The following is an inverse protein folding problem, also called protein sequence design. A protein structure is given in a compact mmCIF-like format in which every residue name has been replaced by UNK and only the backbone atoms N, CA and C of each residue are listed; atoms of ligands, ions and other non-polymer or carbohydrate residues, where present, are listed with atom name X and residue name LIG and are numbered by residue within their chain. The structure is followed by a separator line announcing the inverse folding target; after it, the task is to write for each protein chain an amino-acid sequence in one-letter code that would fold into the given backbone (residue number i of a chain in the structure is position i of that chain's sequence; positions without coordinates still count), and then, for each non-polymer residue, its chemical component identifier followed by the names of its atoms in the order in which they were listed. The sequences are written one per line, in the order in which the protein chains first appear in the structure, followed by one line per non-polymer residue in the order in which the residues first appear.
data_IF_070857196776
#
_entry.id   IF_070857196776
#
_cell.length_a   1.000
_cell.length_b   1.000
_cell.length_c   1.000
_cell.angle_alpha   90.00
_cell.angle_beta   90.00
_cell.angle_gamma   90.00
#
_symmetry.space_group_name_H-M   'P 1'
#
loop_
_entity.id
_entity.type
_entity.pdbx_description
1 polymer ?
#
# COMPACT_ATOMS: atom_id res chain seq x y z
N UNK A 1 10.52 21.86 -26.15
CA UNK A 1 9.43 21.15 -25.20
C UNK A 1 10.31 20.82 -23.83
N UNK A 2 10.19 20.91 -22.92
CA UNK A 2 10.54 20.49 -21.24
C UNK A 2 9.86 19.03 -21.38
N UNK A 3 11.30 18.12 -21.13
CA UNK A 3 10.66 16.56 -20.99
C UNK A 3 10.04 16.66 -19.46
N UNK A 4 8.76 15.77 -19.01
CA UNK A 4 7.92 15.40 -18.12
C UNK A 4 9.13 14.73 -16.61
N UNK A 5 8.40 15.21 -15.89
CA UNK A 5 8.64 14.53 -14.50
C UNK A 5 7.89 13.44 -15.21
N UNK A 6 8.63 11.99 -15.10
CA UNK A 6 8.27 10.60 -14.72
C UNK A 6 8.11 10.19 -13.45
N UNK A 7 6.91 9.46 -13.37
CA UNK A 7 6.76 8.74 -11.57
C UNK A 7 6.79 7.53 -12.05
N UNK A 8 7.24 6.44 -11.97
CA UNK A 8 7.18 4.99 -11.62
C UNK A 8 6.28 4.29 -10.31
N UNK A 9 5.67 4.05 -10.78
CA UNK A 9 4.14 3.40 -9.60
C UNK A 9 3.13 4.50 -9.50
N UNK A 10 1.68 3.67 -9.57
CA UNK A 10 0.30 3.94 -9.51
C UNK A 10 0.47 3.55 -8.32
N UNK A 11 0.53 3.55 -7.21
CA UNK A 11 0.12 3.35 -5.70
C UNK A 11 0.11 4.45 -5.42
N UNK A 12 -0.16 5.10 -3.95
CA UNK A 12 -1.22 5.77 -3.25
C UNK A 12 0.14 7.19 -3.21
N UNK A 13 1.17 6.61 -2.94
CA UNK A 13 2.37 7.47 -3.14
C UNK A 13 2.48 8.16 -4.28
N UNK A 14 2.39 7.64 -5.64
CA UNK A 14 2.57 7.72 -6.99
C UNK A 14 1.52 9.10 -7.51
N UNK A 15 0.25 8.39 -6.82
CA UNK A 15 -1.55 8.69 -6.70
C UNK A 15 -1.26 10.82 -6.51
N UNK A 16 -0.33 10.77 -5.25
CA UNK A 16 -0.52 12.25 -4.69
C UNK A 16 0.34 12.96 -4.81
N UNK A 17 1.82 12.24 -5.60
CA UNK A 17 3.07 12.93 -6.57
C UNK A 17 1.96 13.52 -7.78
N UNK A 18 1.73 12.94 -8.75
CA UNK A 18 0.61 13.01 -10.00
C UNK A 18 0.17 14.14 -9.45
N UNK A 19 -1.32 13.73 -8.45
CA UNK A 19 -2.06 15.16 -8.44
C UNK A 19 -1.23 16.57 -7.72
N UNK A 20 -0.16 16.92 -7.04
CA UNK A 20 0.55 17.54 -6.90
C UNK A 20 0.84 18.08 -7.77
N UNK A 21 1.62 17.41 -8.79
CA UNK A 21 2.42 17.71 -9.81
C UNK A 21 0.93 18.58 -10.82
N UNK A 22 0.03 17.73 -11.19
CA UNK A 22 -0.83 18.84 -11.68
C UNK A 22 -1.64 19.57 -11.36
N UNK A 23 -1.23 19.48 -9.99
CA UNK A 23 -2.50 21.05 -9.83
C UNK A 23 -1.49 22.12 -9.58
N UNK A 24 -0.34 21.88 -9.23
CA UNK A 24 1.00 22.81 -10.01
C UNK A 24 1.13 23.49 -11.22
N UNK A 25 0.72 22.46 -12.23
CA UNK A 25 0.79 23.16 -13.69
C UNK A 25 2.55 22.38 -13.69
N UNK A 26 2.79 21.39 -13.22
CA UNK A 26 4.29 20.86 -13.62
C UNK A 26 3.95 19.49 -14.80
N UNK A 27 4.68 19.93 -15.48
CA UNK A 27 4.46 18.18 -16.73
C UNK A 27 5.09 17.27 -15.84
N UNK A 28 3.85 16.48 -16.32
CA UNK A 28 4.46 14.90 -15.52
C UNK A 28 3.59 13.85 -16.53
N UNK A 29 3.97 12.40 -16.03
CA UNK A 29 3.72 11.21 -16.90
C UNK A 29 3.44 10.23 -15.60
N UNK A 30 2.85 9.20 -15.52
CA UNK A 30 2.64 8.31 -14.27
C UNK A 30 2.34 6.72 -15.14
N UNK A 31 3.33 6.14 -14.82
CA UNK A 31 3.31 4.51 -14.87
C UNK A 31 3.12 3.67 -14.06
N UNK A 32 2.36 2.47 -14.04
CA UNK A 32 1.86 1.76 -13.37
C UNK A 32 1.84 0.19 -14.26
N UNK A 33 2.74 -0.65 -13.59
CA UNK A 33 3.04 -2.27 -14.18
C UNK A 33 1.77 -2.83 -13.69
N UNK A 34 0.79 -2.42 -13.57
CA UNK A 34 -0.41 -3.48 -13.23
C UNK A 34 -1.62 -2.46 -14.05
N UNK A 35 -2.67 -3.37 -14.67
CA UNK A 35 -3.71 -2.75 -14.95
C UNK A 35 -4.80 -2.13 -14.25
N UNK A 36 -4.66 -1.90 -13.09
CA UNK A 36 -5.52 -1.06 -11.96
C UNK A 36 -3.76 0.28 -10.74
N UNK A 37 -4.45 1.23 -11.05
CA UNK A 37 -3.79 1.84 -9.66
C UNK A 37 -3.98 1.65 -8.21
N UNK A 38 -3.55 1.54 -7.68
CA UNK A 38 -3.71 2.07 -6.19
C UNK A 38 -2.29 0.70 -5.23
N UNK A 39 -1.30 -0.26 -6.04
CA UNK A 39 -0.52 -0.52 -5.29
C UNK A 39 -1.23 -1.81 -4.63
N UNK A 40 -0.47 -1.62 -3.53
CA UNK A 40 -0.72 -2.05 -2.37
C UNK A 40 -2.00 -1.63 -1.83
N UNK A 41 -3.09 -1.05 -2.26
CA UNK A 41 -4.33 -0.63 -1.49
C UNK A 41 -4.98 -2.18 -2.70
N UNK A 42 -6.02 -1.92 -2.15
CA UNK A 42 -6.91 -3.19 -2.85
C UNK A 42 -8.09 -3.35 -2.12
N UNK A 43 -9.27 -2.77 -2.44
CA UNK A 43 -10.59 -3.68 -2.12
C UNK A 43 -11.54 -3.80 -2.87
N UNK A 44 -11.92 -5.25 -2.49
CA UNK A 44 -12.89 -5.87 -3.63
C UNK A 44 -14.41 -5.94 -2.58
N UNK A 45 -15.31 -5.43 -3.56
CA UNK A 45 -16.68 -5.58 -2.59
C UNK A 45 -16.67 -4.26 -1.68
N UNK A 46 -16.03 -3.35 -1.07
CA UNK A 46 -15.91 -2.36 -0.15
C UNK A 46 -14.69 -3.06 1.43
N UNK A 47 -14.50 -4.15 1.37
CA UNK A 47 -13.63 -5.18 1.35
C UNK A 47 -11.76 -4.94 1.28
N UNK A 48 -11.27 -4.52 2.94
CA UNK A 48 -9.85 -4.57 2.23
C UNK A 48 -8.61 -5.76 2.19
N UNK A 49 -8.36 -5.82 1.66
CA UNK A 49 -7.14 -7.05 1.07
C UNK A 49 -6.05 -6.38 1.05
N UNK A 50 -5.71 -5.28 1.17
CA UNK A 50 -4.52 -4.08 1.71
C UNK A 50 -4.54 -3.63 2.94
N UNK A 51 -4.31 -2.73 3.10
CA UNK A 51 -4.36 -1.85 4.69
C UNK A 51 -5.89 -0.97 4.74
N UNK A 52 -6.13 -0.99 5.70
CA UNK A 52 -7.58 -1.30 6.57
C UNK A 52 -7.63 0.08 7.11
N UNK A 53 -6.91 0.64 7.94
CA UNK A 53 -6.85 2.08 9.06
C UNK A 53 -6.38 3.07 8.85
N UNK A 54 -7.35 3.93 9.20
CA UNK A 54 -6.20 5.66 9.26
C UNK A 54 -6.57 5.63 10.83
N UNK A 55 -5.54 6.38 11.60
CA UNK A 55 -5.23 6.78 12.86
C UNK A 55 -4.84 8.89 12.44
N UNK A 56 -6.43 8.87 12.74
CA UNK A 56 -6.09 10.86 12.96
C UNK A 56 -5.27 10.92 14.03
N UNK A 57 -5.30 10.75 14.91
CA UNK A 57 -4.44 11.17 16.26
C UNK A 57 -2.97 10.82 15.90
N UNK A 58 -2.80 9.90 15.30
CA UNK A 58 -1.06 9.75 15.22
C UNK A 58 -0.86 10.06 13.84
N UNK A 59 -1.33 10.26 12.65
CA UNK A 59 -1.18 10.55 11.23
C UNK A 59 -2.13 11.53 10.88
N UNK A 60 -1.71 13.04 11.58
CA UNK A 60 -3.05 13.80 11.69
C UNK A 60 -3.21 14.55 9.79
N UNK A 61 -2.30 15.18 9.53
CA UNK A 61 -1.70 15.66 8.15
C UNK A 61 -2.50 14.45 6.84
N UNK A 62 -2.23 13.23 7.41
CA UNK A 62 -2.38 12.35 6.49
C UNK A 62 -4.24 12.12 6.65
N UNK A 63 -4.80 12.28 7.80
CA UNK A 63 -6.18 12.33 7.98
C UNK A 63 -7.10 13.35 7.11
N UNK A 64 -6.56 14.10 7.71
CA UNK A 64 -6.85 15.78 6.61
C UNK A 64 -6.79 15.84 5.51
N UNK A 65 -5.64 15.29 4.80
CA UNK A 65 -5.51 14.68 2.89
C UNK A 65 -6.76 13.39 3.13
N UNK A 66 -7.21 12.57 3.78
CA UNK A 66 -8.26 11.68 3.68
C UNK A 66 -9.71 12.13 3.70
N UNK A 67 -9.63 13.26 4.41
CA UNK A 67 -10.96 13.83 3.99
C UNK A 67 -10.75 15.27 3.32
N UNK A 68 -9.62 15.60 2.66
CA UNK A 68 -10.32 16.83 1.83
C UNK A 68 -9.70 16.34 0.30
N UNK A 69 -9.93 14.94 0.40
CA UNK A 69 -10.49 14.08 -1.00
C UNK A 69 -11.93 13.33 -0.69
N UNK A 70 -12.63 13.96 -0.10
CA UNK A 70 -14.03 14.10 0.55
C UNK A 70 -14.14 11.88 0.42
N UNK A 71 -13.17 11.48 1.22
CA UNK A 71 -13.20 10.16 1.72
C UNK A 71 -14.36 10.16 2.79
N UNK A 72 -15.23 9.53 3.21
CA UNK A 72 -15.65 9.20 4.21
C UNK A 72 -15.16 8.28 5.30
N UNK A 73 -15.09 8.81 6.15
CA UNK A 73 -14.49 7.47 7.68
C UNK A 73 -15.58 7.59 8.89
N UNK A 74 -15.34 6.00 9.41
CA UNK A 74 -16.33 5.33 9.94
C UNK A 74 -15.34 4.93 11.16
N UNK A 75 -16.03 4.82 12.51
CA UNK A 75 -15.01 3.75 13.60
C UNK A 75 -14.66 2.40 13.26
N UNK A 76 -13.91 1.87 13.79
CA UNK A 76 -13.31 0.51 13.61
C UNK A 76 -14.21 0.18 14.90
N UNK A 77 -15.35 -0.96 14.15
CA UNK A 77 -15.96 -1.95 15.04
C UNK A 77 -14.73 -2.53 16.39
N UNK A 78 -14.90 -2.23 17.73
CA UNK A 78 -14.01 -2.67 18.55
C UNK A 78 -15.42 -2.84 20.35
N UNK A 79 -16.27 -2.68 19.94
CA UNK A 79 -17.36 -3.26 21.08
C UNK A 79 -17.44 -4.49 21.49
N UNK A 80 -17.59 -5.09 22.81
CA UNK A 80 -17.59 -6.38 22.89
C UNK A 80 -16.70 -7.27 23.38
N UNK A 81 -16.42 -8.64 23.68
CA UNK A 81 -14.99 -9.50 24.16
C UNK A 81 -14.69 -9.58 22.93
N UNK A 82 -13.42 -9.96 22.99
CA UNK A 82 -11.85 -10.38 22.29
C UNK A 82 -12.42 -11.85 22.81
N UNK A 83 -11.44 -12.50 21.52
CA UNK A 83 -11.29 -14.20 21.73
C UNK A 83 -9.77 -14.36 22.18
N UNK A 84 -9.24 -14.88 22.59
CA UNK A 84 -7.85 -15.64 22.53
C UNK A 84 -7.90 -17.08 23.15
N UNK A 85 -6.98 -17.60 21.90
CA UNK A 85 -6.90 -19.23 21.67
C UNK A 85 -5.14 -19.45 21.97
N UNK A 86 -5.16 -20.21 22.94
CA UNK A 86 -3.72 -20.57 23.53
C UNK A 86 -3.59 -22.47 22.60
N UNK A 87 -2.17 -22.63 22.30
CA UNK A 87 -2.05 -23.63 21.63
C UNK A 87 -2.72 -25.06 22.14
N UNK A 88 -2.90 -24.51 23.31
CA UNK A 88 -3.66 -25.90 24.20
C UNK A 88 -4.81 -25.23 24.58
N UNK A 89 -5.77 -25.89 24.40
CA UNK A 89 -7.42 -25.79 24.98
C UNK A 89 -8.28 -24.37 23.89
N UNK A 90 -9.55 -24.36 24.81
CA UNK A 90 -10.51 -23.87 24.07
C UNK A 90 -10.32 -22.42 23.86
N UNK A 91 -10.72 -21.53 23.26
CA UNK A 91 -10.84 -20.39 22.48
C UNK A 91 -11.68 -19.20 24.48
N UNK A 92 -10.78 -18.61 24.71
CA UNK A 92 -11.09 -18.30 26.54
C UNK A 92 -11.77 -16.26 25.75
N UNK A 93 -12.80 -16.20 26.35
CA UNK A 93 -13.20 -14.53 26.24
C UNK A 93 -12.99 -13.79 26.76
N UNK A 94 -12.24 -12.74 26.55
CA UNK A 94 -11.53 -11.38 27.76
C UNK A 94 -12.49 -10.33 27.09
N UNK A 95 -12.40 -9.26 27.97
CA UNK A 95 -13.13 -8.07 27.53
C UNK A 95 -11.99 -7.31 26.97
N UNK A 96 -12.60 -6.94 26.07
CA UNK A 96 -12.22 -6.36 24.43
C UNK A 96 -11.36 -4.76 24.80
N UNK A 97 -10.35 -4.64 24.51
CA UNK A 97 -9.93 -3.29 24.85
C UNK A 97 -10.27 -2.21 23.73
N UNK A 98 -10.75 -1.42 23.58
CA UNK A 98 -11.42 -0.15 22.94
C UNK A 98 -9.93 0.48 22.37
N UNK A 99 -9.52 0.50 21.57
CA UNK A 99 -8.92 1.70 21.24
C UNK A 99 -8.99 3.36 21.11
N UNK A 100 -8.24 3.82 22.03
CA UNK A 100 -8.39 5.22 22.22
C UNK A 100 -6.76 5.62 21.85
N UNK A 101 -6.76 6.64 21.15
CA UNK A 101 -7.89 6.93 20.64
C UNK A 101 -7.88 5.70 18.83
N UNK A 102 -9.28 5.76 18.69
CA UNK A 102 -9.91 4.91 17.44
C UNK A 102 -9.47 4.65 16.26
N UNK A 103 -9.02 3.47 16.01
CA UNK A 103 -8.69 3.38 14.48
C UNK A 103 -10.12 3.53 13.55
N UNK A 104 -9.72 4.30 12.71
CA UNK A 104 -10.81 4.85 11.17
C UNK A 104 -10.80 3.53 10.13
N UNK A 105 -12.00 3.57 9.47
CA UNK A 105 -12.02 2.81 8.34
C UNK A 105 -12.44 3.62 7.22
N UNK A 106 -12.19 2.99 5.82
CA UNK A 106 -13.30 4.17 4.74
C UNK A 106 -14.65 3.44 4.43
N UNK A 107 -15.57 4.45 4.26
CA UNK A 107 -16.83 3.69 3.90
C UNK A 107 -16.19 3.26 2.11
N UNK A 108 -16.99 2.16 1.66
CA UNK A 108 -16.60 1.86 0.56
C UNK A 108 -15.01 0.91 0.66
N UNK A 109 -14.11 1.09 1.45
CA UNK A 109 -12.83 0.44 1.58
C UNK A 109 -11.94 1.74 0.91
N UNK A 110 -10.51 1.22 1.59
CA UNK A 110 -9.64 1.93 1.23
C UNK A 110 -8.87 2.36 -0.22
N UNK A 111 -9.69 1.58 -0.91
CA UNK A 111 -9.48 2.11 -2.74
C UNK A 111 -10.42 3.03 -2.81
N UNK A 112 -11.82 3.70 -2.61
CA UNK A 112 -12.21 4.89 -2.49
C UNK A 112 -11.13 5.92 -2.62
N UNK A 113 -10.18 5.86 -1.50
CA UNK A 113 -9.02 7.37 -1.50
C UNK A 113 -7.87 7.20 -2.63
N UNK A 114 -7.69 6.26 -3.35
CA UNK A 114 -6.95 6.17 -4.38
C UNK A 114 -7.46 6.15 -5.76
N UNK A 115 -9.32 6.27 -5.98
CA UNK A 115 -9.67 6.27 -6.77
C UNK A 115 -10.32 7.96 -6.96
N UNK A 116 -10.79 8.47 -5.18
CA UNK A 116 -10.62 10.26 -5.76
C UNK A 116 -9.59 10.91 -5.13
N UNK A 117 -8.33 10.05 -5.64
CA UNK A 117 -6.92 11.16 -5.84
C UNK A 117 -7.07 10.71 -7.28
N UNK A 118 -6.91 9.62 -7.98
CA UNK A 118 -6.78 9.48 -9.40
C UNK A 118 -7.71 10.25 -10.25
N UNK A 119 -9.33 10.19 -9.78
CA UNK A 119 -10.55 11.15 -10.46
C UNK A 119 -9.50 13.48 -10.89
N UNK A 120 -8.55 13.33 -9.93
CA UNK A 120 -8.24 14.86 -10.34
C UNK A 120 -6.88 14.84 -10.77
N UNK A 121 -6.12 13.48 -11.89
CA UNK A 121 -5.28 13.10 -12.22
C UNK A 121 -5.78 13.20 -14.15
N UNK A 122 -5.34 13.69 -15.21
CA UNK A 122 -5.52 13.33 -16.47
C UNK A 122 -5.84 11.90 -17.13
N UNK A 123 -6.33 11.34 -17.50
CA UNK A 123 -6.18 10.15 -17.69
C UNK A 123 -5.07 10.17 -18.85
N UNK A 124 -5.27 10.98 -19.80
CA UNK A 124 -3.47 10.71 -20.49
C UNK A 124 -2.59 10.94 -20.27
N UNK A 125 -2.25 11.70 -19.28
CA UNK A 125 -1.18 11.27 -18.09
C UNK A 125 -0.96 9.94 -17.60
N UNK A 126 -1.74 8.75 -17.42
CA UNK A 126 -1.40 7.95 -16.89
C UNK A 126 -1.55 6.43 -17.90
N UNK A 127 -0.43 5.92 -17.66
CA UNK A 127 -0.37 4.62 -18.39
C UNK A 127 0.11 3.26 -17.64
N UNK A 128 -1.30 2.61 -17.87
CA UNK A 128 -1.12 1.20 -17.09
C UNK A 128 -0.69 -0.02 -17.70
N UNK A 129 -0.15 -1.31 -17.10
CA UNK A 129 0.52 -2.05 -17.59
C UNK A 129 1.55 -1.96 -18.56
N UNK A 130 2.86 -0.35 -17.97
CA UNK A 130 3.46 -0.29 -18.29
C UNK A 130 5.11 -0.55 -17.15
N UNK A 131 5.69 -1.33 -17.28
CA UNK A 131 6.66 -1.96 -15.89
C UNK A 131 7.64 -1.38 -16.74
N UNK A 132 8.43 -0.20 -15.66
CA UNK A 132 10.00 0.20 -15.55
C UNK A 132 10.85 -1.53 -15.82
N UNK A 133 11.56 -1.10 -16.97
CA UNK A 133 12.83 -2.30 -16.29
C UNK A 133 14.26 -1.88 -16.37
N UNK A 134 14.28 -0.53 -17.21
CA UNK A 134 15.87 0.33 -16.85
C UNK A 134 15.80 1.66 -17.30
N UNK A 135 16.48 2.43 -16.38
CA UNK A 135 16.82 3.79 -16.32
C UNK A 135 18.37 4.13 -16.79
N UNK A 136 18.63 4.69 -17.82
CA UNK A 136 19.35 5.47 -18.89
C UNK A 136 19.65 7.25 -17.91
N UNK A 137 20.93 7.15 -17.79
CA UNK A 137 20.98 8.64 -17.36
C UNK A 137 21.86 9.31 -18.34
N UNK A 138 21.28 10.38 -18.87
CA UNK A 138 21.87 11.13 -20.07
C UNK A 138 22.12 12.73 -19.63
N UNK A 139 22.61 12.94 -19.97
CA UNK A 139 22.70 14.71 -20.32
C UNK A 139 21.78 15.35 -20.20
N UNK A 140 20.44 15.15 -20.78
CA UNK A 140 19.45 15.90 -20.86
C UNK A 140 18.38 15.10 -19.95
N UNK A 141 18.76 14.75 -19.43
CA UNK A 141 17.46 13.97 -18.74
C UNK A 141 17.80 11.90 -18.69
N UNK A 142 16.74 11.55 -17.99
CA UNK A 142 16.61 10.03 -17.45
C UNK A 142 15.56 9.56 -19.35
N UNK A 143 16.40 8.13 -19.42
CA UNK A 143 15.49 7.13 -20.65
C UNK A 143 15.20 6.45 -19.40
N UNK A 144 13.44 6.05 -19.87
CA UNK A 144 13.17 4.66 -18.99
C UNK A 144 12.53 3.68 -19.96
N UNK A 145 13.00 2.69 -20.00
CA UNK A 145 13.09 1.79 -20.74
C UNK A 145 11.59 1.15 -20.26
N UNK A 146 10.66 0.46 -20.65
CA UNK A 146 9.63 -0.25 -20.03
C UNK A 146 9.21 -1.83 -20.96
N UNK A 147 8.80 -2.70 -20.25
CA UNK A 147 8.37 -4.04 -20.77
C UNK A 147 7.66 -4.60 -22.09
N UNK A 148 7.07 -3.45 -22.61
CA UNK A 148 5.95 -3.26 -23.64
C UNK A 148 7.05 -2.71 -24.81
N UNK A 149 7.94 -2.33 -24.66
CA UNK A 149 9.19 -2.18 -25.47
C UNK A 149 9.35 -0.52 -25.81
N UNK A 150 8.46 0.40 -25.23
CA UNK A 150 8.50 1.85 -25.31
C UNK A 150 10.15 2.34 -24.43
N UNK A 151 9.95 3.58 -24.77
CA UNK A 151 11.21 4.19 -24.38
C UNK A 151 10.61 5.95 -23.75
N UNK A 152 10.72 6.52 -22.83
CA UNK A 152 9.83 7.42 -21.98
C UNK A 152 10.95 8.10 -21.43
N UNK A 153 11.24 9.12 -22.06
CA UNK A 153 12.17 10.63 -21.69
C UNK A 153 11.54 11.82 -20.98
N UNK A 154 12.51 11.34 -19.53
CA UNK A 154 11.60 12.18 -18.69
C UNK A 154 13.02 13.58 -17.87
N UNK A 155 13.22 13.90 -17.70
CA UNK A 155 13.47 15.75 -17.07
C UNK A 155 14.18 15.04 -15.49
N UNK A 156 13.43 14.78 -14.85
CA UNK A 156 13.13 14.15 -13.38
C UNK A 156 12.07 12.37 -13.17
N UNK A 157 12.73 11.68 -12.46
CA UNK A 157 11.89 10.11 -11.83
C UNK A 157 11.85 10.20 -10.66
N UNK A 158 10.83 10.26 -10.48
CA UNK A 158 10.20 9.85 -8.96
C UNK A 158 9.72 8.85 -9.07
N UNK A 159 10.47 7.79 -8.22
CA UNK A 159 10.41 6.41 -8.15
C UNK A 159 9.75 6.20 -6.45
N UNK A 160 7.80 5.61 -6.81
CA UNK A 160 6.88 5.18 -5.78
C UNK A 160 7.30 3.89 -5.57
N UNK A 161 7.99 3.35 -6.09
CA UNK A 161 7.91 1.78 -5.08
C UNK A 161 8.76 1.71 -4.49
N UNK A 162 9.01 0.35 -3.64
CA UNK A 162 9.53 -0.14 -2.40
C UNK A 162 10.92 -0.30 -3.02
N UNK A 163 12.11 0.31 -1.94
CA UNK A 163 13.35 0.80 -2.66
C UNK A 163 13.97 -0.61 -2.85
N UNK A 164 13.51 -1.65 -1.83
CA UNK A 164 14.15 -3.28 -2.34
C UNK A 164 13.47 -3.78 -3.57
N UNK A 165 12.50 -3.77 -4.05
CA UNK A 165 11.45 -3.68 -5.36
C UNK A 165 12.45 -3.28 -6.53
N UNK A 166 12.50 -1.63 -6.28
CA UNK A 166 13.24 -1.19 -6.97
C UNK A 166 14.68 -1.86 -7.30
N UNK A 167 15.56 -1.99 -6.43
CA UNK A 167 17.28 -2.49 -7.16
C UNK A 167 16.88 -4.02 -7.36
N UNK A 168 15.88 -4.74 -6.93
CA UNK A 168 15.81 -5.80 -8.01
C UNK A 168 15.40 -6.20 -8.73
N UNK A 169 14.49 -4.93 -10.05
CA UNK A 169 13.70 -5.17 -10.48
C UNK A 169 14.14 -3.81 -11.94
N UNK A 170 14.73 -2.95 -11.44
CA UNK A 170 15.52 -2.21 -12.79
C UNK A 170 16.93 -2.17 -12.56
N UNK A 171 17.01 -1.79 -13.86
CA UNK A 171 18.78 -1.85 -14.29
C UNK A 171 18.63 -0.43 -14.54
N UNK A 172 19.85 -0.11 -13.69
CA UNK A 172 20.34 2.03 -13.59
C UNK A 172 21.44 1.53 -14.30
N UNK A 173 21.88 2.47 -15.29
CA UNK A 173 22.78 2.94 -16.05
C UNK A 173 23.21 4.31 -16.12
N UNK A 174 23.75 5.30 -15.30
CA UNK A 174 24.93 4.20 -15.03
C UNK A 174 24.46 3.42 -13.50
N UNK A 175 25.29 2.05 -13.25
CA UNK A 175 24.90 1.54 -11.85
C UNK A 175 24.69 2.62 -10.81
N UNK A 176 23.70 2.59 -9.82
CA UNK A 176 23.97 2.84 -8.48
C UNK A 176 24.89 2.79 -7.64
N UNK A 177 25.60 3.32 -6.82
CA UNK A 177 26.35 3.87 -6.11
C UNK A 177 26.37 2.21 -4.69
N UNK A 178 27.35 2.11 -5.02
CA UNK A 178 27.66 0.49 -4.04
C UNK A 178 26.65 0.54 -2.68
N UNK A 179 27.00 1.47 -2.37
CA UNK A 179 26.53 2.24 -1.08
C UNK A 179 24.44 2.24 -0.73
N UNK A 180 24.07 3.37 -1.95
CA UNK A 180 23.32 2.91 -2.04
C UNK A 180 22.46 1.94 -2.32
N UNK A 181 22.80 0.77 -3.36
CA UNK A 181 22.09 -0.44 -3.47
C UNK A 181 21.78 -1.40 -2.55
N UNK A 182 23.16 -1.22 -1.34
CA UNK A 182 22.94 -1.85 -0.37
C UNK A 182 22.00 -1.50 0.76
N UNK A 183 21.88 -0.28 0.85
CA UNK A 183 20.82 0.43 1.83
C UNK A 183 19.18 0.51 1.26
N UNK A 184 18.87 0.02 -0.40
CA UNK A 184 17.58 -0.12 -1.08
C UNK A 184 17.46 -1.28 -0.68
N UNK A 185 18.40 -2.50 -0.92
CA UNK A 185 17.97 -4.13 -0.96
C UNK A 185 18.04 -4.27 0.70
N UNK A 186 18.46 -3.68 1.51
CA UNK A 186 17.84 -3.93 3.39
C UNK A 186 16.56 -3.41 3.88
N UNK A 187 16.31 -2.25 2.87
CA UNK A 187 14.87 -2.24 3.25
C UNK A 187 13.74 -2.77 3.34
N UNK A 188 13.03 -3.28 4.02
CA UNK A 188 12.13 -4.39 4.10
C UNK A 188 10.82 -3.52 3.38
N UNK A 189 9.95 -4.33 2.03
CA UNK A 189 8.71 -3.80 2.25
C UNK A 189 7.68 -4.11 2.90
N UNK A 190 6.96 -3.33 3.62
CA UNK A 190 6.52 -3.64 4.66
C UNK A 190 4.73 -3.85 4.20
N UNK A 191 4.46 -5.42 4.86
CA UNK A 191 3.35 -5.88 4.39
C UNK A 191 3.75 -7.02 3.03
N UNK A 192 4.83 -6.57 2.72
CA UNK A 192 5.21 -7.98 1.46
C UNK A 192 5.00 -9.09 1.52
N UNK A 193 5.43 -9.74 2.62
CA UNK A 193 5.39 -11.24 2.97
C UNK A 193 4.23 -11.55 3.85
N UNK A 194 3.04 -10.77 3.92
CA UNK A 194 2.16 -10.89 4.26
C UNK A 194 0.65 -11.49 3.68
N UNK A 195 -0.25 -12.16 3.88
CA UNK A 195 -1.23 -12.64 3.26
C UNK A 195 -2.53 -12.58 4.25
N UNK A 196 -4.07 -11.55 3.52
CA UNK A 196 -5.21 -11.28 4.70
C UNK A 196 -6.11 -11.98 4.07
N UNK A 197 -7.04 -12.70 4.64
CA UNK A 197 -8.53 -13.69 4.60
C UNK A 197 -9.23 -12.85 5.29
N UNK A 198 -10.59 -12.85 4.30
CA UNK A 198 -12.07 -12.33 4.46
C UNK A 198 -12.73 -13.51 4.23
N UNK A 199 -13.76 -13.41 5.23
CA UNK A 199 -15.08 -14.22 5.25
C UNK A 199 -16.34 -12.94 5.23
N UNK A 200 -16.96 -13.54 4.33
CA UNK A 200 -18.54 -12.38 4.46
C UNK A 200 -19.70 -13.05 4.94
N UNK A 201 -20.26 -12.66 5.76
CA UNK A 201 -21.66 -13.39 6.58
C UNK A 201 -22.96 -12.31 6.06
N UNK A 202 -24.06 -13.31 6.05
CA UNK A 202 -25.63 -12.68 6.42
C UNK A 202 -25.61 -11.64 7.57
N UNK A 203 -25.10 -11.79 8.35
CA UNK A 203 -24.97 -10.54 9.47
C UNK A 203 -24.12 -10.59 10.64
N UNK A 204 -23.56 -9.68 11.11
CA UNK A 204 -22.42 -9.83 12.22
C UNK A 204 -23.08 -10.38 13.75
N UNK A 205 -22.91 -12.19 13.52
CA UNK A 205 -23.97 -12.79 14.25
C UNK A 205 -22.56 -12.77 15.71
N UNK A 206 -21.54 -12.42 15.73
CA UNK A 206 -20.40 -12.31 16.44
C UNK A 206 -20.91 -11.11 17.58
N UNK A 207 -21.75 -10.30 16.82
CA UNK A 207 -21.54 -8.53 17.84
C UNK A 207 -23.36 -8.97 18.39
N UNK A 208 -24.42 -10.03 17.88
CA UNK A 208 -25.22 -10.31 18.67
C UNK A 208 -25.43 -11.42 19.89
N UNK A 209 -23.75 -11.96 19.50
CA UNK A 209 -22.89 -12.23 20.77
C UNK A 209 -22.14 -11.96 21.91
N UNK A 210 -22.34 -10.42 21.61
CA UNK A 210 -21.83 -9.70 22.53
C UNK A 210 -20.13 -10.00 22.39
N UNK A 211 -19.69 -10.06 21.44
CA UNK A 211 -18.21 -10.41 20.75
C UNK A 211 -17.68 -8.90 19.85
N UNK A 212 -16.55 -8.55 19.92
CA UNK A 212 -15.96 -7.22 18.98
C UNK A 212 -15.73 -7.79 17.86
N UNK A 213 -15.59 -9.22 17.47
CA UNK A 213 -15.11 -9.30 16.22
C UNK A 213 -13.80 -9.87 16.06
N UNK A 214 -12.98 -8.99 17.18
CA UNK A 214 -11.46 -9.43 17.23
C UNK A 214 -10.79 -10.93 18.00
N UNK A 215 -10.24 -11.22 17.26
CA UNK A 215 -9.60 -12.95 18.10
C UNK A 215 -7.93 -13.01 17.80
N UNK A 216 -6.94 -13.46 18.44
CA UNK A 216 -5.84 -14.03 18.04
C UNK A 216 -5.89 -15.30 18.33
N UNK A 217 -4.98 -16.05 17.72
CA UNK A 217 -4.83 -17.47 18.18
C UNK A 217 -3.61 -17.95 18.10
N UNK A 218 -3.54 -18.89 17.99
CA UNK A 218 -2.01 -19.63 18.40
C UNK A 218 -2.61 -21.60 17.77
N UNK A 219 -3.84 -21.32 17.51
CA UNK A 219 -4.03 -22.31 16.54
C UNK A 219 -4.62 -22.36 14.85
N UNK A 220 -4.25 -22.94 13.95
CA UNK A 220 -4.68 -22.33 12.82
C UNK A 220 -3.87 -21.20 12.21
N UNK A 221 -4.02 -21.27 10.52
CA UNK A 221 -4.14 -19.73 9.75
C UNK A 221 -4.13 -18.73 10.49
N UNK A 222 -4.81 -17.94 11.04
CA UNK A 222 -5.24 -16.89 11.46
C UNK A 222 -4.42 -16.53 12.78
N UNK A 223 -3.74 -16.00 12.64
CA UNK A 223 -2.77 -15.06 14.02
C UNK A 223 -3.68 -14.33 14.78
N UNK A 224 -4.45 -13.58 13.70
CA UNK A 224 -4.86 -12.08 14.28
C UNK A 224 -6.66 -11.36 13.43
N UNK A 225 -7.50 -11.52 14.27
CA UNK A 225 -8.91 -11.56 13.25
C UNK A 225 -9.39 -10.05 13.70
N UNK A 226 -9.97 -9.39 13.23
CA UNK A 226 -10.87 -8.30 13.27
C UNK A 226 -12.33 -8.32 12.35
N UNK A 227 -13.33 -7.59 12.86
CA UNK A 227 -14.75 -7.31 12.58
C UNK A 227 -14.10 -6.78 11.37
N UNK A 228 -14.48 -6.75 10.09
CA UNK A 228 -14.42 -6.12 8.36
C UNK A 228 -15.87 -5.74 8.00
N UNK A 229 -16.69 -5.03 9.26
CA UNK A 229 -18.32 -4.89 8.86
C UNK A 229 -18.12 -3.68 8.19
N UNK A 230 -18.40 -3.74 6.69
CA UNK A 230 -18.55 -2.19 6.45
C UNK A 230 -19.35 -1.24 6.65
N UNK A 231 -19.25 -0.19 6.08
CA UNK A 231 -20.20 0.91 6.65
C UNK A 231 -21.71 0.87 6.39
N UNK A 232 -22.18 0.08 5.37
CA UNK A 232 -23.27 0.28 4.72
C UNK A 232 -23.94 -1.29 5.65
N UNK A 233 -22.85 -1.71 6.28
CA UNK A 233 -23.65 -3.46 7.03
C UNK A 233 -23.32 -4.38 6.44
N UNK A 234 -23.08 -4.50 5.38
CA UNK A 234 -22.47 -5.78 4.84
C UNK A 234 -21.51 -6.18 6.22
N UNK A 235 -21.47 -7.80 6.51
CA UNK A 235 -20.81 -8.50 7.73
C UNK A 235 -19.98 -9.02 7.00
N UNK A 236 -18.64 -8.92 8.27
CA UNK A 236 -17.50 -9.74 7.04
C UNK A 236 -16.75 -10.02 8.92
N UNK A 237 -15.88 -10.89 8.59
CA UNK A 237 -14.08 -11.08 9.51
C UNK A 237 -13.22 -11.09 8.50
N UNK A 238 -12.06 -10.23 8.66
CA UNK A 238 -10.74 -10.33 8.52
C UNK A 238 -9.71 -10.89 9.55
N UNK A 239 -8.56 -11.47 8.94
CA UNK A 239 -7.60 -12.07 9.63
C UNK A 239 -6.93 -12.12 8.80
N UNK A 240 -5.44 -11.53 9.25
CA UNK A 240 -3.98 -12.07 8.99
C UNK A 240 -3.48 -13.30 8.98
N UNK A 241 -2.60 -14.17 7.93
CA UNK A 241 -2.62 -15.16 8.07
C UNK A 241 -0.57 -15.41 8.53
N UNK A 242 -0.68 -15.86 9.81
CA UNK A 242 0.59 -16.00 10.23
C UNK A 242 1.47 -17.21 9.59
N UNK A 243 1.22 -18.06 9.11
CA UNK A 243 1.76 -19.04 8.23
C UNK A 243 2.44 -18.61 7.32
N UNK A 244 4.00 -19.47 7.69
CA UNK A 244 5.45 -18.00 6.39
C UNK A 244 4.91 -18.43 4.93
N UNK A 245 5.24 -17.56 3.99
CA UNK A 245 5.13 -17.77 2.42
C UNK A 245 5.52 -18.65 2.37
N UNK A 246 6.75 -19.63 2.64
CA UNK A 246 7.03 -20.98 1.88
C UNK A 246 6.26 -21.73 2.40
N UNK A 247 5.54 -22.21 3.63
CA UNK A 247 4.42 -22.47 3.82
C UNK A 247 2.97 -22.44 2.72
N UNK A 248 2.88 -21.12 2.99
CA UNK A 248 1.52 -21.26 1.93
C UNK A 248 1.49 -21.46 0.97
N UNK A 249 2.93 -21.08 -0.04
CA UNK A 249 3.00 -21.75 -1.11
C UNK A 249 2.47 -23.48 -1.40
N UNK A 250 2.96 -23.75 -0.26
CA UNK A 250 3.50 -25.37 -0.36
C UNK A 250 2.11 -26.17 -0.15
N UNK A 251 1.18 -25.37 0.81
CA UNK A 251 0.07 -26.03 1.28
C UNK A 251 -1.57 -25.48 0.41
N UNK A 252 -1.16 -24.46 -0.67
CA UNK A 252 -2.02 -23.83 -1.35
C UNK A 252 -3.20 -23.15 -1.04
N UNK A 253 -3.48 -22.31 -1.86
CA UNK A 253 -4.69 -21.28 -1.79
C UNK A 253 -6.13 -22.28 -0.33
N UNK A 254 -6.59 -23.28 -1.51
CA UNK A 254 -7.95 -24.14 -1.06
C UNK A 254 -7.34 -24.36 0.09
N UNK A 255 -6.54 -25.06 0.68
CA UNK A 255 -6.00 -25.75 1.92
C UNK A 255 -6.25 -24.34 3.36
N UNK A 256 -5.62 -23.67 2.85
CA UNK A 256 -5.75 -22.07 4.01
C UNK A 256 -6.85 -21.53 3.75
N UNK A 257 -7.72 -21.51 2.67
CA UNK A 257 -9.19 -21.28 2.86
C UNK A 257 -10.19 -21.81 3.87
N UNK A 258 -9.64 -23.35 3.61
CA UNK A 258 -10.52 -24.60 4.22
C UNK A 258 -10.01 -24.38 5.55
N UNK A 259 -8.49 -24.62 6.03
CA UNK A 259 -8.24 -24.47 7.65
C UNK A 259 -8.88 -22.91 8.14
N UNK A 260 -8.97 -22.18 7.46
CA UNK A 260 -9.21 -20.37 7.96
C UNK A 260 -10.57 -20.59 8.45
N UNK A 261 -12.06 -21.25 7.70
CA UNK A 261 -12.82 -21.38 7.76
C UNK A 261 -12.97 -22.20 9.03
N UNK A 262 -12.33 -23.43 9.28
CA UNK A 262 -12.14 -24.32 10.46
C UNK A 262 -11.79 -23.32 11.49
N UNK A 263 -10.92 -22.67 11.59
CA UNK A 263 -10.41 -22.07 12.54
C UNK A 263 -11.71 -20.54 13.32
N UNK A 264 -12.45 -20.24 12.25
CA UNK A 264 -13.54 -18.96 12.45
C UNK A 264 -14.15 -19.65 12.63
N UNK A 265 -14.56 -21.25 12.81
CA UNK A 265 -16.09 -22.25 13.20
C UNK A 265 -15.55 -22.32 14.91
N UNK A 266 -14.04 -22.71 14.61
CA UNK A 266 -13.95 -23.15 16.37
C UNK A 266 -14.11 -21.81 17.43
N UNK A 267 -13.91 -20.98 16.69
CA UNK A 267 -13.58 -19.01 17.69
C UNK A 267 -15.16 -18.88 17.68
N UNK A 268 -15.76 -18.66 16.85
CA UNK A 268 -16.79 -17.77 16.58
C UNK A 268 -18.24 -18.62 16.45
N UNK A 269 -18.13 -19.94 16.43
CA UNK A 269 -18.93 -21.27 16.58
C UNK A 269 -19.08 -21.15 14.97
N UNK A 270 -19.81 -22.32 14.78
CA UNK A 270 -20.47 -23.53 13.23
C UNK A 270 -20.54 -22.36 12.12
N UNK A 271 -21.38 -21.45 12.57
CA UNK A 271 -21.94 -20.15 11.80
C UNK A 271 -20.83 -19.85 10.95
N UNK A 272 -19.82 -19.60 11.67
CA UNK A 272 -18.33 -19.05 11.17
C UNK A 272 -17.97 -19.71 10.07
N UNK A 273 -17.83 -20.80 9.88
CA UNK A 273 -17.19 -22.26 9.20
C UNK A 273 -17.66 -21.87 7.81
N UNK A 274 -19.14 -20.68 7.66
CA UNK A 274 -19.89 -21.25 6.46
C UNK A 274 -20.04 -19.42 5.82
N UNK A 275 -19.36 -19.10 5.50
CA UNK A 275 -19.55 -17.39 5.08
C UNK A 275 -20.31 -17.59 3.63
N UNK A 276 -20.97 -16.26 3.20
CA UNK A 276 -21.97 -16.59 1.92
C UNK A 276 -20.41 -16.35 0.85
N UNK A 277 -19.59 -15.95 1.55
CA UNK A 277 -18.04 -15.67 -0.03
C UNK A 277 -16.77 -15.60 1.02
N UNK A 278 -15.52 -15.77 0.56
CA UNK A 278 -14.54 -15.05 0.59
C UNK A 278 -13.25 -14.76 -0.12
N UNK A 279 -12.60 -14.20 0.55
CA UNK A 279 -11.29 -13.44 -0.11
C UNK A 279 -10.40 -13.61 0.26
N UNK A 280 -9.24 -13.97 -0.50
CA UNK A 280 -7.75 -13.89 0.15
C UNK A 280 -6.62 -13.40 -0.92
N UNK A 281 -5.82 -12.76 -0.26
CA UNK A 281 -4.57 -12.08 -0.98
C UNK A 281 -3.14 -12.46 -0.46
N UNK A 282 -2.73 -13.03 -1.39
CA UNK A 282 -1.41 -13.56 -0.45
C UNK A 282 -0.19 -12.48 -1.05
N UNK A 283 -0.04 -11.29 -0.57
CA UNK A 283 1.06 -10.37 -1.23
C UNK A 283 2.13 -10.72 -1.59
N UNK A 284 2.60 -11.65 -0.41
CA UNK A 284 4.38 -12.66 -1.08
C UNK A 284 4.37 -13.34 -2.75
N UNK A 285 2.92 -13.72 -2.74
CA UNK A 285 2.97 -14.50 -4.18
C UNK A 285 3.24 -12.85 -5.10
N UNK A 286 3.02 -11.98 -4.99
CA UNK A 286 2.96 -10.73 -5.86
C UNK A 286 4.27 -10.20 -6.71
N UNK A 287 4.95 -10.71 -7.55
CA UNK A 287 5.93 -10.32 -7.74
C UNK A 287 6.35 -8.78 -7.85
N UNK A 288 4.95 -7.97 -8.47
CA UNK A 288 5.02 -6.60 -8.49
C UNK A 288 4.73 -5.89 -6.54
N UNK A 289 4.86 -6.17 -5.47
CA UNK A 289 5.01 -6.43 -4.55
C UNK A 289 6.35 -7.30 -3.65
N UNK A 290 6.52 -7.90 -3.84
CA UNK A 290 7.18 -8.83 -2.80
C UNK A 290 8.76 -9.48 -3.64
N UNK A 291 10.12 -9.47 -3.33
CA UNK A 291 10.69 -9.85 -3.56
C UNK A 291 11.59 -10.98 -3.10
N UNK A 292 12.43 -11.60 -3.47
CA UNK A 292 12.37 -13.45 -2.48
C UNK A 292 12.94 -12.85 -1.11
N UNK A 293 13.76 -11.64 -1.00
CA UNK A 293 14.42 -11.23 0.29
C UNK A 293 13.63 -10.83 1.26
N UNK A 294 12.11 -9.97 1.06
CA UNK A 294 10.99 -10.14 1.97
C UNK A 294 10.17 -11.33 2.29
N UNK A 295 10.36 -12.47 1.73
CA UNK A 295 9.66 -13.57 2.01
C UNK A 295 10.39 -14.51 3.19
N UNK A 296 11.63 -13.75 3.49
CA UNK A 296 12.30 -14.21 4.84
C UNK A 296 11.93 -13.20 6.00
N UNK A 297 12.07 -11.75 5.77
CA UNK A 297 12.18 -10.42 6.67
C UNK A 297 11.01 -10.08 6.40
N UNK A 298 10.15 -10.17 7.66
CA UNK A 298 9.12 -9.24 7.56
C UNK A 298 8.69 -8.25 8.60
N UNK A 299 10.59 -7.96 9.01
CA UNK A 299 10.50 -6.38 9.60
C UNK A 299 9.84 -5.28 9.23
N UNK A 300 9.21 -4.39 9.91
CA UNK A 300 8.57 -3.27 10.09
C UNK A 300 10.03 -2.47 9.26
N UNK A 301 9.84 -1.75 8.12
CA UNK A 301 10.96 -0.07 7.64
C UNK A 301 11.19 0.82 8.73
N UNK A 302 12.13 0.82 9.02
CA UNK A 302 12.75 2.44 9.44
C UNK A 302 13.70 3.20 8.85
N UNK A 303 13.06 4.64 9.43
CA UNK A 303 13.19 5.85 9.47
C UNK A 303 14.85 5.74 9.25
N UNK A 304 15.44 6.54 7.89
CA UNK A 304 17.20 6.34 7.36
C UNK A 304 17.48 7.78 7.49
N UNK A 305 18.60 8.03 8.32
CA UNK A 305 19.03 9.06 8.51
C UNK A 305 20.33 9.27 7.15
N UNK A 306 19.77 8.95 6.27
CA UNK A 306 20.89 9.55 5.36
C UNK A 306 20.11 9.52 3.87
N UNK A 307 20.63 10.21 2.81
CA UNK A 307 20.05 10.57 1.26
C UNK A 307 19.35 9.05 0.24
N UNK A 308 18.77 8.54 0.00
CA UNK A 308 18.35 7.63 -0.43
C UNK A 308 18.64 7.50 -2.16
N UNK A 309 19.24 8.39 -2.74
CA UNK A 309 19.72 8.91 -3.44
C UNK A 309 21.47 9.40 -3.53
N UNK A 310 22.27 9.00 -4.04
CA UNK A 310 23.50 9.88 -4.02
C UNK A 310 24.35 9.58 -5.48
N UNK A 311 25.33 10.77 -6.10
CA UNK A 311 26.12 10.44 -7.32
C UNK A 311 25.32 10.59 -8.30
N UNK A 312 26.25 10.63 -9.65
CA UNK A 312 25.20 11.08 -10.70
C UNK A 312 23.67 11.30 -10.65
N UNK A 313 22.82 10.22 -9.77
CA UNK A 313 21.59 9.84 -10.01
C UNK A 313 20.97 11.38 -8.87
N UNK A 314 21.38 11.76 -8.05
CA UNK A 314 21.13 12.72 -7.00
C UNK A 314 20.01 14.04 -7.57
N UNK A 315 20.11 14.05 -8.75
CA UNK A 315 20.03 15.39 -9.33
C UNK A 315 18.61 14.87 -10.00
N UNK A 316 18.44 13.49 -10.64
CA UNK A 316 17.50 12.76 -11.37
C UNK A 316 16.52 12.49 -10.78
N UNK A 317 16.84 11.74 -9.55
CA UNK A 317 16.04 10.50 -9.47
C UNK A 317 15.57 10.78 -7.77
N UNK A 318 14.63 10.47 -7.58
CA UNK A 318 13.88 10.42 -5.88
C UNK A 318 13.19 9.08 -5.40
N UNK A 319 13.40 8.61 -4.48
CA UNK A 319 12.38 8.16 -4.02
C UNK A 319 11.37 8.28 -2.82
N UNK A 320 10.13 8.55 -3.31
CA UNK A 320 8.89 8.66 -2.75
C UNK A 320 7.76 8.07 -2.09
N UNK A 321 8.17 6.11 -2.43
CA UNK A 321 7.56 4.81 -1.88
C UNK A 321 7.49 5.18 -0.19
N UNK A 322 6.64 4.60 0.24
CA UNK A 322 6.18 4.48 1.76
C UNK A 322 7.75 4.78 2.64
N UNK A 323 8.47 3.35 2.31
CA UNK A 323 9.60 3.23 3.04
C UNK A 323 10.24 4.12 3.05
N UNK A 324 10.51 5.08 2.20
CA UNK A 324 11.43 6.29 2.58
C UNK A 324 11.15 7.42 3.10
N UNK A 325 9.70 7.60 3.68
CA UNK A 325 9.23 8.04 4.86
C UNK A 325 10.28 8.76 5.96
N UNK A 326 10.30 10.21 6.51
CA UNK A 326 11.33 10.50 7.43
C UNK A 326 10.25 10.07 8.79
N UNK A 327 8.94 9.83 8.75
CA UNK A 327 8.24 9.90 10.02
C UNK A 327 7.38 8.56 9.78
N UNK A 328 7.16 8.13 8.71
CA UNK A 328 6.07 7.01 9.23
C UNK A 328 6.36 5.81 8.01
N UNK A 329 7.63 5.42 7.79
CA UNK A 329 8.12 4.41 6.90
C UNK A 329 7.14 3.07 6.84
N UNK A 330 6.72 2.81 5.56
CA UNK A 330 5.47 1.79 5.66
C UNK A 330 4.35 2.10 5.59
N UNK A 331 3.58 3.01 6.23
CA UNK A 331 2.64 3.43 6.42
C UNK A 331 1.88 4.06 5.29
N UNK A 332 0.63 4.52 5.31
CA UNK A 332 -0.19 4.86 4.28
C UNK A 332 0.27 6.60 4.39
N UNK A 333 0.47 6.84 5.90
CA UNK A 333 0.83 8.42 5.72
C UNK A 333 2.54 8.77 5.42
N UNK A 334 3.11 7.57 5.38
CA UNK A 334 4.66 7.78 5.02
C UNK A 334 4.67 7.81 3.61
N UNK A 335 3.65 7.02 2.58
CA UNK A 335 3.54 7.60 1.37
C UNK A 335 2.54 8.63 1.34
N UNK A 336 1.97 9.38 1.77
CA UNK A 336 1.38 10.93 1.85
C UNK A 336 2.79 11.82 2.05
N UNK A 337 3.43 11.93 2.90
CA UNK A 337 4.38 12.67 3.31
C UNK A 337 6.17 12.35 2.62
N UNK A 338 5.99 11.12 1.72
CA UNK A 338 7.09 10.98 0.65
C UNK A 338 6.71 11.65 0.00
N UNK A 339 5.85 11.58 -0.99
CA UNK A 339 5.41 11.95 -2.07
C UNK A 339 4.96 13.60 -1.90
N UNK A 340 4.68 14.38 -1.09
CA UNK A 340 4.88 15.65 -0.46
C UNK A 340 6.32 15.99 -1.02
N UNK A 341 7.02 15.72 0.15
CA UNK A 341 8.35 15.77 0.07
C UNK A 341 9.13 15.67 -1.22
N UNK A 342 9.18 14.77 -2.20
CA UNK A 342 9.56 14.45 -3.45
C UNK A 342 8.90 15.52 -4.78
N UNK A 343 7.96 15.98 -4.34
CA UNK A 343 7.17 16.73 -5.13
C UNK A 343 7.78 18.30 -4.93
N UNK A 344 7.78 18.45 -3.71
CA UNK A 344 7.76 19.80 -3.40
C UNK A 344 9.37 20.79 -4.07
N UNK A 345 10.42 20.68 -4.48
CA UNK A 345 11.34 21.03 -4.94
C UNK A 345 11.07 21.03 -6.64
N UNK A 346 10.25 20.17 -7.10
CA UNK A 346 9.91 20.52 -8.23
C UNK A 346 9.06 21.78 -8.99
N UNK A 347 7.50 21.54 -7.79
CA UNK A 347 6.61 22.53 -7.59
C UNK A 347 7.41 23.63 -7.08
N UNK A 348 8.36 24.22 -6.43
CA UNK A 348 8.97 25.51 -5.86
C UNK A 348 9.89 25.89 -7.34
N UNK A 349 10.78 25.02 -8.08
CA UNK A 349 11.51 25.37 -8.99
C UNK A 349 10.08 25.81 -10.27
N UNK A 350 9.07 25.11 -10.29
CA UNK A 350 8.34 26.17 -11.64
C UNK A 350 7.82 27.15 -11.24
N UNK A 351 7.25 27.68 -9.88
CA UNK A 351 7.24 28.88 -8.98
C UNK A 351 8.10 30.25 -9.44
N UNK A 352 9.54 29.74 -9.67
CA UNK A 352 11.18 30.71 -10.02
C UNK A 352 10.63 30.94 -11.72
N UNK A 353 9.64 30.63 -12.27
CA UNK A 353 10.05 30.56 -13.51
C UNK A 353 9.30 31.76 -13.63
N UNK A 354 9.69 32.60 -15.17
CA UNK A 354 8.75 33.79 -15.71
C UNK A 354 7.32 33.38 -16.36
N UNK A 355 6.76 33.93 -15.75
CA UNK A 355 5.25 33.64 -16.32
C UNK A 355 4.88 33.08 -17.71
N UNK A 356 5.54 34.06 -18.96
CA UNK A 356 5.76 33.55 -20.17
C UNK A 356 6.56 32.28 -20.98
N UNK A 357 7.33 31.14 -19.20
CA UNK A 357 7.66 30.18 -19.38
C UNK A 357 6.74 29.10 -18.57
N UNK A 358 5.75 29.51 -17.90
CA UNK A 358 4.65 28.68 -17.00
C UNK A 358 3.60 27.84 -17.92
N UNK A 359 3.41 28.45 -18.84
CA UNK A 359 1.95 28.30 -19.95
C UNK A 359 2.98 27.25 -21.34
N UNK A 360 3.13 26.12 -21.06
CA UNK A 360 3.12 25.34 -22.06
C UNK A 360 1.97 24.17 -21.64
N UNK A 361 0.81 23.99 -22.17
CA UNK A 361 -0.42 22.81 -22.13
C UNK A 361 0.49 21.45 -22.69
N UNK A 362 0.54 20.50 -21.50
CA UNK A 362 0.53 19.25 -22.22
C UNK A 362 -0.28 18.65 -23.31
N UNK A 363 0.05 18.94 -24.52
CA UNK A 363 -0.15 17.83 -25.71
C UNK A 363 -0.05 16.85 -26.44
#
# INVERSE_FOLDING_TARGET
MTKPVLIIGGGLSGLIAARALHRAGVPFQLIEARARLGGRILTIDGLDLGPTWVWPAMHPDFADHVLGVGARTFVQWDTGDMLFQRRQGTAQRYPGLRQDPASMRLAGGMSVLTARIADDVPDHCVRLNARATALFLGPHGVTVSTDDGGDLMASRVLLALPPRLAASRIVFDPPLPPAVLRLWQSMPTWMAPHAKFVAVYDRPFWREAGLSGAARSQIGPLVEIHDATTADGRAALFGFIGVSAQERASAGRCALITAALRQLGMLFGAVAAEPITTFYKDWAADPLTATPDDLVDGAHPSSVDRPWVEGEWATRLDLIGSETSHYFPGYLAGAHEAALRGTAPLIAQLDRLPDSQRNTPCT
#
